data_IF_916265651194
#
_entry.id   IF_916265651194
#
_cell.length_a   1.000
_cell.length_b   1.000
_cell.length_c   1.000
_cell.angle_alpha   90.00
_cell.angle_beta   90.00
_cell.angle_gamma   90.00
#
_symmetry.space_group_name_H-M   'P 1'
#
loop_
_entity.id
_entity.type
_entity.pdbx_description
1 polymer ?
#
# COMPACT_ATOMS: atom_id res chain seq x y z
N UNK A 1 -12.62 -15.63 6.38
CA UNK A 1 -12.29 -14.72 7.49
C UNK A 1 -12.87 -13.56 8.08
N UNK A 2 -13.26 -13.43 9.28
CA UNK A 2 -14.26 -12.76 9.98
C UNK A 2 -13.38 -11.06 10.07
N UNK A 3 -14.53 -10.15 9.41
CA UNK A 3 -13.81 -8.75 9.22
C UNK A 3 -12.82 -8.57 10.16
N UNK A 4 -13.31 -9.31 12.06
CA UNK A 4 -12.66 -8.77 13.12
C UNK A 4 -11.37 -9.50 13.56
N UNK A 5 -11.55 -10.97 12.92
CA UNK A 5 -9.91 -11.29 12.96
C UNK A 5 -9.13 -10.61 11.89
N UNK A 6 -9.47 -10.24 10.80
CA UNK A 6 -8.65 -8.73 9.95
C UNK A 6 -8.51 -7.77 10.48
N UNK A 7 -9.41 -7.07 11.33
CA UNK A 7 -8.52 -6.20 12.14
C UNK A 7 -7.44 -6.34 13.36
N UNK A 8 -7.82 -7.67 14.24
CA UNK A 8 -7.08 -8.23 14.60
C UNK A 8 -5.58 -8.30 14.12
N UNK A 9 -5.76 -9.26 13.31
CA UNK A 9 -4.09 -9.29 12.41
C UNK A 9 -3.82 -7.97 12.48
N UNK A 10 -4.11 -7.49 11.32
CA UNK A 10 -3.44 -5.76 10.94
C UNK A 10 -3.05 -5.26 12.47
N UNK A 11 -3.64 -5.32 13.68
CA UNK A 11 -3.83 -4.41 14.82
C UNK A 11 -1.61 -5.38 15.26
N UNK A 12 -1.73 -6.66 15.06
CA UNK A 12 -0.37 -7.12 15.03
C UNK A 12 1.11 -6.83 14.72
N UNK A 13 0.20 -5.98 13.44
CA UNK A 13 1.23 -5.86 12.62
C UNK A 13 1.88 -4.45 12.70
N UNK A 14 1.55 -3.29 13.72
CA UNK A 14 1.82 -2.37 14.12
C UNK A 14 2.89 -2.67 15.26
N UNK A 15 3.98 -1.51 15.12
CA UNK A 15 5.37 -1.99 16.28
C UNK A 15 4.73 -1.30 17.62
N UNK A 16 3.47 -0.37 17.67
CA UNK A 16 2.65 -0.41 18.45
C UNK A 16 1.20 -1.32 18.67
N UNK A 17 1.01 -2.07 20.12
CA UNK A 17 -0.42 -2.55 20.70
C UNK A 17 -1.54 -1.59 20.42
N UNK A 18 -2.80 -2.28 20.06
CA UNK A 18 -4.02 -1.17 20.16
C UNK A 18 -3.99 -0.71 21.71
N UNK A 19 -3.81 -1.94 22.70
CA UNK A 19 -3.87 -1.57 24.08
C UNK A 19 -2.74 -0.44 24.69
N UNK A 20 -1.73 0.24 23.91
CA UNK A 20 -0.66 0.47 24.00
C UNK A 20 -1.17 1.96 24.57
N UNK A 21 -0.56 2.19 25.89
CA UNK A 21 -1.44 3.44 26.85
C UNK A 21 -0.38 4.50 26.01
N UNK A 22 -1.60 5.90 26.81
CA UNK A 22 -1.15 7.29 26.69
C UNK A 22 0.16 7.28 26.19
N UNK A 23 1.10 6.95 27.31
CA UNK A 23 2.25 7.38 28.24
C UNK A 23 3.65 6.12 26.99
N UNK A 24 3.13 4.97 25.98
CA UNK A 24 3.86 4.20 25.63
C UNK A 24 3.80 5.00 23.77
N UNK A 25 2.56 5.69 23.40
CA UNK A 25 2.59 5.90 22.69
C UNK A 25 2.74 7.33 22.15
N UNK A 26 3.04 8.33 23.45
CA UNK A 26 4.16 9.27 23.25
C UNK A 26 5.55 9.01 23.46
N UNK A 27 5.94 8.06 23.88
CA UNK A 27 7.56 7.69 23.93
C UNK A 27 7.60 7.26 22.15
N UNK A 28 7.16 6.51 21.52
CA UNK A 28 6.74 6.28 20.33
C UNK A 28 6.87 7.01 19.36
N UNK A 29 6.08 8.04 19.57
CA UNK A 29 5.74 9.09 18.71
C UNK A 29 7.53 10.17 18.90
N UNK A 30 7.23 10.28 19.99
CA UNK A 30 8.80 11.48 20.70
C UNK A 30 10.13 10.48 19.72
N UNK A 31 10.14 9.25 19.86
CA UNK A 31 11.28 8.56 18.88
C UNK A 31 11.38 8.39 18.11
N UNK A 32 10.28 8.49 17.35
CA UNK A 32 10.07 8.72 16.06
C UNK A 32 9.91 10.01 14.95
N UNK A 33 9.40 11.28 15.75
CA UNK A 33 9.59 12.55 15.83
C UNK A 33 11.72 13.33 15.63
N UNK A 34 12.29 12.48 16.37
CA UNK A 34 13.79 12.37 16.79
C UNK A 34 14.75 11.98 15.46
N UNK A 35 13.92 10.86 14.80
CA UNK A 35 14.54 10.15 13.63
C UNK A 35 14.51 10.95 12.39
N UNK A 36 12.86 11.74 12.26
CA UNK A 36 13.02 12.15 11.07
C UNK A 36 13.46 13.60 11.25
N UNK A 37 13.87 14.13 12.54
CA UNK A 37 14.54 15.50 12.57
C UNK A 37 16.09 15.18 12.06
N UNK A 38 16.54 14.20 12.23
CA UNK A 38 17.77 13.76 12.12
C UNK A 38 17.80 13.56 10.35
N UNK A 39 16.96 13.34 10.15
CA UNK A 39 16.82 12.38 8.54
C UNK A 39 16.56 13.60 7.59
N UNK A 40 15.89 14.60 7.53
CA UNK A 40 15.36 15.74 7.29
C UNK A 40 16.79 16.84 7.30
N UNK A 41 17.71 16.94 8.51
CA UNK A 41 19.10 17.18 8.37
C UNK A 41 19.79 16.88 7.95
N UNK A 42 20.22 15.42 7.33
CA UNK A 42 20.97 14.77 6.59
C UNK A 42 20.04 15.26 4.77
N UNK A 43 19.16 14.88 4.46
CA UNK A 43 18.60 15.78 3.22
C UNK A 43 19.02 17.01 3.20
N UNK A 44 18.51 17.72 4.05
CA UNK A 44 19.07 19.03 3.84
C UNK A 44 20.48 19.29 3.11
N UNK A 45 21.42 18.45 4.18
CA UNK A 45 22.42 18.89 4.26
C UNK A 45 23.86 18.21 2.80
N UNK A 46 22.52 16.99 2.35
CA UNK A 46 22.85 16.10 0.82
C UNK A 46 22.75 16.57 -0.09
N UNK A 47 21.44 17.86 0.39
CA UNK A 47 20.98 18.68 -0.93
C UNK A 47 21.63 19.76 -0.87
N UNK A 48 22.21 20.60 0.08
CA UNK A 48 22.80 21.71 0.15
C UNK A 48 24.48 21.30 -0.46
N UNK A 49 24.99 20.31 -0.05
CA UNK A 49 26.46 19.80 -0.80
C UNK A 49 26.19 19.36 -2.48
N UNK A 50 25.12 18.49 -2.74
CA UNK A 50 24.84 18.31 -3.86
C UNK A 50 24.61 20.34 -4.33
N UNK A 51 24.06 21.08 -4.24
CA UNK A 51 24.05 22.21 -4.89
C UNK A 51 24.77 23.45 -4.85
N UNK A 52 26.10 23.06 -3.65
CA UNK A 52 27.18 23.87 -3.73
C UNK A 52 28.47 23.24 -4.56
N UNK A 53 28.24 21.98 -5.07
CA UNK A 53 29.00 21.17 -6.07
C UNK A 53 28.97 21.53 -7.37
N UNK A 54 27.97 22.22 -7.35
CA UNK A 54 27.73 23.14 -8.75
C UNK A 54 27.45 21.40 -9.78
N UNK A 55 27.04 20.02 -9.13
CA UNK A 55 26.67 19.06 -10.08
C UNK A 55 25.20 19.54 -10.00
N UNK A 56 24.48 20.19 -10.97
CA UNK A 56 23.33 19.97 -11.62
C UNK A 56 23.34 18.81 -12.09
N UNK A 57 22.03 18.48 -11.05
CA UNK A 57 21.51 16.78 -11.91
C UNK A 57 20.78 17.20 -13.11
N UNK A 58 21.64 17.98 -13.77
CA UNK A 58 20.75 18.99 -15.35
C UNK A 58 21.13 17.16 -16.05
N UNK A 59 19.99 16.40 -16.19
CA UNK A 59 20.11 15.36 -17.89
C UNK A 59 21.20 14.29 -17.84
N UNK A 60 21.62 13.64 -16.05
CA UNK A 60 21.68 12.31 -16.31
C UNK A 60 20.18 11.97 -17.21
N UNK A 61 19.92 11.93 -18.44
CA UNK A 61 19.55 11.07 -18.91
C UNK A 61 20.72 9.93 -19.16
N UNK A 62 20.78 9.36 -18.00
CA UNK A 62 21.21 7.89 -17.87
C UNK A 62 20.55 7.02 -19.25
N UNK A 63 21.05 6.87 -20.26
CA UNK A 63 20.84 6.51 -21.66
C UNK A 63 20.34 4.77 -20.90
N UNK A 64 19.51 4.64 -20.55
CA UNK A 64 18.48 3.57 -19.98
C UNK A 64 17.96 3.19 -21.39
N UNK A 65 18.77 2.50 -22.15
CA UNK A 65 18.39 1.29 -23.34
C UNK A 65 17.51 0.52 -22.41
N UNK A 66 16.20 1.05 -22.48
CA UNK A 66 14.93 0.12 -21.97
C UNK A 66 15.12 -0.79 -22.46
N UNK A 67 15.62 -2.40 -21.73
CA UNK A 67 15.27 -3.62 -22.03
C UNK A 67 14.32 -3.69 -23.48
N UNK A 68 14.70 -4.17 -24.25
CA UNK A 68 12.91 -4.47 -25.11
C UNK A 68 12.09 -5.29 -24.19
N UNK A 69 10.66 -4.54 -23.55
CA UNK A 69 10.03 -5.39 -22.49
C UNK A 69 9.02 -6.07 -23.68
N UNK A 70 9.54 -7.26 -24.17
CA UNK A 70 9.42 -9.03 -24.35
C UNK A 70 7.40 -8.42 -24.15
N UNK A 71 6.53 -8.29 -24.89
CA UNK A 71 5.10 -8.23 -24.56
C UNK A 71 4.58 -9.38 -25.13
N UNK A 72 5.06 -10.90 -25.20
CA UNK A 72 4.53 -11.50 -25.82
C UNK A 72 3.64 -12.91 -24.79
N UNK A 73 3.51 -11.53 -23.64
CA UNK A 73 2.82 -12.66 -22.34
C UNK A 73 1.46 -13.10 -22.73
N UNK A 74 0.77 -13.73 -21.79
CA UNK A 74 -0.17 -14.52 -22.00
C UNK A 74 -1.51 -13.25 -21.84
N UNK A 75 -2.46 -12.96 -23.05
CA UNK A 75 -3.42 -11.64 -23.07
C UNK A 75 -4.84 -12.66 -22.03
N UNK A 76 -4.83 -13.12 -21.85
CA UNK A 76 -6.09 -13.64 -20.94
C UNK A 76 -6.13 -14.09 -19.67
N UNK A 77 -6.83 -13.58 -18.50
CA UNK A 77 -6.88 -13.98 -17.10
C UNK A 77 -6.60 -15.06 -16.83
N UNK A 78 -7.29 -16.11 -17.55
CA UNK A 78 -7.10 -17.30 -17.48
C UNK A 78 -5.90 -18.17 -17.95
N UNK A 79 -5.00 -17.59 -18.67
CA UNK A 79 -4.09 -18.17 -19.26
C UNK A 79 -3.20 -18.13 -18.28
N UNK A 80 -2.66 -16.74 -17.74
CA UNK A 80 -1.92 -16.07 -16.80
C UNK A 80 -1.71 -17.10 -15.24
N UNK A 81 -3.36 -17.29 -14.97
CA UNK A 81 -3.29 -18.09 -13.86
C UNK A 81 -3.08 -19.04 -13.64
N UNK A 82 -3.32 -20.09 -15.30
CA UNK A 82 -2.81 -21.52 -15.28
C UNK A 82 -1.48 -21.23 -15.03
N UNK A 83 -0.36 -20.59 -16.24
CA UNK A 83 1.34 -20.29 -15.44
C UNK A 83 1.69 -20.19 -14.16
N UNK A 84 0.67 -19.00 -13.81
CA UNK A 84 1.19 -18.93 -12.20
C UNK A 84 1.12 -19.92 -11.44
N UNK A 85 -0.32 -20.55 -11.30
CA UNK A 85 -0.36 -22.06 -10.63
C UNK A 85 0.53 -23.16 -11.09
N UNK A 86 1.22 -23.05 -12.30
CA UNK A 86 1.99 -24.05 -12.26
C UNK A 86 3.25 -24.11 -11.64
N UNK A 87 3.68 -22.88 -10.84
CA UNK A 87 4.67 -22.09 -9.87
C UNK A 87 4.16 -23.01 -8.39
N UNK A 88 3.07 -23.77 -7.92
CA UNK A 88 2.50 -23.62 -6.83
C UNK A 88 3.14 -24.36 -6.04
N UNK A 89 4.01 -25.47 -6.97
CA UNK A 89 4.97 -26.64 -6.20
C UNK A 89 6.43 -26.38 -5.93
N UNK A 90 6.68 -24.79 -6.55
CA UNK A 90 7.74 -24.72 -6.38
C UNK A 90 8.44 -23.97 -5.37
N UNK A 91 9.33 -24.26 -4.76
CA UNK A 91 9.55 -23.75 -3.25
C UNK A 91 9.45 -21.98 -2.98
N UNK A 92 9.14 -22.24 -1.96
CA UNK A 92 8.82 -20.62 -1.14
C UNK A 92 10.41 -19.80 -2.04
N UNK A 93 10.00 -18.41 -2.07
CA UNK A 93 11.02 -17.42 -2.29
C UNK A 93 11.97 -17.27 -1.07
N UNK A 94 13.12 -17.40 -1.39
CA UNK A 94 14.07 -17.13 -0.33
C UNK A 94 14.55 -15.82 0.32
N UNK A 95 14.65 -14.92 0.73
CA UNK A 95 15.39 -13.94 1.54
C UNK A 95 15.45 -12.78 0.80
N UNK A 96 16.86 -13.70 -0.18
CA UNK A 96 17.84 -12.76 -1.08
C UNK A 96 16.69 -12.73 -2.32
N UNK A 97 15.58 -13.71 -2.55
CA UNK A 97 14.93 -13.37 -3.94
C UNK A 97 13.74 -12.16 -3.60
N UNK A 98 12.82 -12.38 -2.20
CA UNK A 98 11.85 -11.37 -2.12
C UNK A 98 11.95 -10.14 -1.79
N UNK A 99 13.61 -10.28 -1.58
CA UNK A 99 13.96 -8.64 -1.13
C UNK A 99 14.25 -7.89 -2.34
N UNK A 100 14.53 -8.57 -3.65
CA UNK A 100 15.11 -8.29 -4.88
C UNK A 100 13.64 -7.01 -4.91
N UNK A 101 12.45 -7.34 -5.19
CA UNK A 101 11.29 -6.30 -6.12
C UNK A 101 11.10 -5.33 -4.74
N UNK A 102 11.76 -5.29 -3.46
CA UNK A 102 11.81 -4.26 -2.51
C UNK A 102 12.81 -3.26 -2.80
N UNK A 103 14.03 -4.03 -2.94
CA UNK A 103 15.21 -3.18 -3.20
C UNK A 103 15.51 -2.72 -4.45
N UNK A 104 14.78 -3.07 -5.51
CA UNK A 104 14.93 -3.10 -6.65
C UNK A 104 13.37 -3.02 -7.61
N UNK A 105 12.80 -1.86 -6.92
CA UNK A 105 11.07 -2.50 -7.69
C UNK A 105 11.68 -2.44 -9.20
N UNK A 106 10.43 -4.02 -9.63
CA UNK A 106 10.46 -3.96 -11.46
C UNK A 106 10.47 -2.80 -12.19
N UNK A 107 11.46 -2.48 -13.03
CA UNK A 107 10.35 -2.04 -14.30
C UNK A 107 9.84 -2.75 -15.16
N UNK A 108 8.39 -2.60 -15.41
CA UNK A 108 7.91 -3.33 -15.91
C UNK A 108 6.28 -2.37 -16.15
N UNK A 109 5.48 -3.54 -17.06
CA UNK A 109 4.01 -3.22 -17.31
C UNK A 109 3.64 -3.17 -15.95
N UNK A 110 2.30 -3.20 -15.64
CA UNK A 110 1.17 -3.48 -14.64
C UNK A 110 0.97 -4.84 -14.66
N UNK A 111 0.67 -5.26 -15.95
CA UNK A 111 0.62 -6.51 -15.98
C UNK A 111 1.92 -7.79 -15.69
N UNK A 112 3.18 -7.32 -15.59
CA UNK A 112 4.28 -8.13 -15.45
C UNK A 112 4.35 -7.85 -13.63
N UNK A 113 4.71 -6.72 -13.41
CA UNK A 113 4.61 -6.11 -11.94
C UNK A 113 2.99 -7.14 -11.19
N UNK A 114 2.02 -7.09 -11.50
CA UNK A 114 0.97 -7.75 -11.17
C UNK A 114 1.12 -9.40 -11.37
N UNK A 115 1.77 -10.00 -11.96
CA UNK A 115 1.99 -11.42 -12.59
C UNK A 115 2.77 -12.00 -11.88
N UNK A 116 4.36 -11.31 -11.59
CA UNK A 116 4.72 -11.42 -10.21
C UNK A 116 4.79 -11.37 -9.23
N UNK A 117 3.81 -10.37 -8.75
CA UNK A 117 3.35 -10.39 -7.33
C UNK A 117 2.30 -11.39 -6.91
N UNK A 118 1.46 -11.67 -7.71
CA UNK A 118 0.68 -12.98 -8.09
C UNK A 118 1.75 -14.31 -7.53
N UNK A 119 2.75 -14.72 -8.42
CA UNK A 119 3.48 -15.80 -8.22
C UNK A 119 4.30 -15.83 -6.96
N UNK A 120 4.37 -14.33 -6.29
CA UNK A 120 5.03 -14.36 -5.15
C UNK A 120 4.10 -14.65 -4.09
N UNK A 121 2.54 -14.38 -3.74
CA UNK A 121 1.79 -14.94 -3.85
C UNK A 121 1.39 -16.56 -3.08
N UNK A 122 1.72 -17.04 -4.53
CA UNK A 122 1.53 -18.56 -4.40
C UNK A 122 2.43 -19.21 -4.05
N UNK A 123 3.57 -18.83 -4.31
CA UNK A 123 4.90 -19.90 -3.50
C UNK A 123 4.99 -19.01 -2.11
N UNK A 124 5.16 -18.36 -1.85
CA UNK A 124 4.93 -17.60 -0.81
C UNK A 124 6.37 -17.10 -0.17
N UNK A 125 6.86 -16.30 0.81
CA UNK A 125 8.16 -16.03 1.47
C UNK A 125 8.30 -17.15 2.68
N UNK A 126 9.72 -17.33 2.47
CA UNK A 126 10.80 -17.83 3.42
C UNK A 126 11.26 -16.65 4.29
N UNK A 127 11.39 -16.74 5.89
CA UNK A 127 11.76 -16.15 6.89
C UNK A 127 13.05 -16.58 6.26
N UNK A 128 13.79 -15.15 6.65
CA UNK A 128 15.16 -15.69 6.80
C UNK A 128 15.58 -16.34 8.34
N UNK A 129 16.81 -16.82 8.90
CA UNK A 129 17.09 -17.60 10.12
C UNK A 129 17.17 -16.36 11.38
N UNK A 130 17.75 -15.25 11.11
CA UNK A 130 17.34 -14.52 11.59
C UNK A 130 17.09 -12.56 11.48
N UNK A 131 16.86 -12.13 12.40
CA UNK A 131 16.28 -10.24 11.96
C UNK A 131 17.73 -9.75 11.48
N UNK A 132 19.00 -10.23 12.04
CA UNK A 132 20.05 -9.89 11.59
C UNK A 132 20.66 -10.19 10.29
N UNK A 133 20.68 -11.62 10.27
CA UNK A 133 20.78 -11.76 8.68
C UNK A 133 20.08 -11.20 7.87
N UNK A 134 18.61 -10.90 7.49
CA UNK A 134 18.00 -10.15 7.09
C UNK A 134 18.25 -8.35 7.24
N UNK A 135 18.77 -8.10 8.23
CA UNK A 135 18.82 -6.82 8.34
C UNK A 135 20.36 -6.69 7.08
N UNK A 136 21.81 -7.76 7.58
CA UNK A 136 23.12 -7.67 6.42
C UNK A 136 22.69 -7.67 5.10
N UNK A 137 21.31 -8.46 4.32
CA UNK A 137 20.61 -8.22 2.79
C UNK A 137 20.14 -6.81 2.68
N UNK A 138 19.41 -6.23 4.00
CA UNK A 138 19.45 -5.27 3.89
C UNK A 138 19.98 -3.34 3.66
N UNK A 139 20.79 -3.26 4.36
CA UNK A 139 21.89 -2.93 4.78
C UNK A 139 22.95 -2.46 3.00
N UNK A 140 22.90 -3.37 2.59
CA UNK A 140 23.41 -3.01 0.62
C UNK A 140 22.62 -2.13 0.46
N UNK A 141 20.97 -1.84 0.75
CA UNK A 141 20.45 -0.77 0.11
C UNK A 141 19.50 0.01 0.38
N UNK A 142 20.11 0.67 1.63
CA UNK A 142 19.38 1.62 2.50
C UNK A 142 19.31 3.14 1.44
N UNK A 143 18.67 3.41 0.55
CA UNK A 143 18.18 5.22 0.53
C UNK A 143 17.81 5.89 1.75
N UNK A 144 18.16 6.59 1.76
CA UNK A 144 17.80 7.65 3.14
C UNK A 144 15.94 7.62 3.10
N UNK A 145 15.68 8.14 4.08
CA UNK A 145 14.20 8.45 4.97
C UNK A 145 12.81 6.94 4.10
N UNK A 146 12.67 6.72 5.66
CA UNK A 146 11.92 5.89 6.28
C UNK A 146 10.54 6.97 6.41
N UNK A 147 9.24 6.98 5.59
CA UNK A 147 8.15 7.51 6.00
C UNK A 147 7.67 7.38 6.93
N UNK A 148 8.28 7.49 8.04
CA UNK A 148 7.87 7.15 9.60
C UNK A 148 6.98 8.11 10.22
N UNK A 149 6.89 9.06 9.72
CA UNK A 149 5.30 10.53 10.12
C UNK A 149 4.19 10.09 9.72
N UNK A 150 4.04 9.43 8.70
CA UNK A 150 2.91 8.75 8.12
C UNK A 150 2.39 7.28 8.93
N UNK A 151 3.27 7.03 9.12
CA UNK A 151 3.37 5.43 10.20
C UNK A 151 2.62 6.07 11.72
N UNK A 152 3.22 7.13 12.19
CA UNK A 152 3.08 7.95 13.76
C UNK A 152 1.78 8.44 13.37
N UNK A 153 1.21 8.98 12.34
CA UNK A 153 0.05 10.00 12.19
C UNK A 153 -1.31 8.63 12.08
N UNK A 154 -0.60 7.68 11.55
CA UNK A 154 -1.67 6.61 11.53
C UNK A 154 -2.33 6.00 12.42
N UNK A 155 -0.83 5.61 13.31
CA UNK A 155 -1.69 5.27 14.92
C UNK A 155 -2.28 6.30 16.00
N UNK A 156 -1.99 7.39 15.56
CA UNK A 156 -2.96 8.29 16.41
C UNK A 156 -4.16 8.50 15.71
N UNK A 157 -4.39 8.18 14.38
CA UNK A 157 -5.74 8.38 14.58
C UNK A 157 -7.02 7.53 14.81
N UNK A 158 -6.27 6.48 15.28
CA UNK A 158 -7.02 5.21 15.93
C UNK A 158 -7.87 5.56 17.44
N UNK A 159 -7.24 6.91 17.96
CA UNK A 159 -7.60 7.40 19.14
C UNK A 159 -8.89 8.55 18.49
N UNK A 160 -9.52 8.89 17.19
CA UNK A 160 -10.46 9.39 17.00
C UNK A 160 -11.54 8.82 16.76
N UNK A 161 -13.06 8.46 17.44
CA UNK A 161 -14.02 7.86 17.49
C UNK A 161 -14.98 8.62 16.35
N UNK A 162 -14.80 9.76 15.85
CA UNK A 162 -15.48 9.69 14.30
C UNK A 162 -15.15 9.03 12.94
N UNK A 163 -15.91 7.96 12.28
CA UNK A 163 -15.50 7.24 11.39
C UNK A 163 -15.62 8.54 10.36
N UNK A 164 -16.43 9.21 10.17
CA UNK A 164 -16.33 9.96 8.52
C UNK A 164 -14.77 10.58 8.90
N UNK A 165 -14.54 11.04 10.00
CA UNK A 165 -13.07 11.97 10.12
C UNK A 165 -11.80 10.81 9.72
N UNK A 166 -12.01 10.28 10.59
CA UNK A 166 -11.02 8.91 10.40
C UNK A 166 -10.65 8.34 8.73
N UNK A 167 -12.03 8.45 8.23
CA UNK A 167 -11.41 8.36 7.17
C UNK A 167 -10.92 9.17 5.84
N UNK A 168 -11.58 10.41 6.26
CA UNK A 168 -10.90 11.74 5.83
C UNK A 168 -8.81 11.71 6.10
N UNK A 169 -9.19 11.52 7.57
CA UNK A 169 -7.71 11.29 7.75
C UNK A 169 -6.45 10.52 7.29
N UNK A 170 -7.21 9.04 6.96
CA UNK A 170 -6.46 7.97 6.65
C UNK A 170 -6.32 8.11 4.66
N UNK A 171 -7.25 9.23 4.32
CA UNK A 171 -7.26 9.71 2.27
C UNK A 171 -6.09 10.60 2.62
N UNK A 172 -6.00 11.53 3.76
CA UNK A 172 -4.60 12.33 3.89
C UNK A 172 -3.49 12.28 3.79
N UNK A 173 -3.31 11.19 4.77
CA UNK A 173 -2.02 10.21 4.72
C UNK A 173 -1.75 10.11 3.61
N UNK A 174 -2.68 8.75 3.12
CA UNK A 174 -2.44 8.39 1.71
C UNK A 174 -2.07 8.97 0.46
N UNK A 175 -2.47 10.35 0.44
CA UNK A 175 -2.73 11.38 -0.29
C UNK A 175 -0.80 11.96 -0.32
N UNK A 176 -0.88 12.14 0.98
CA UNK A 176 0.63 12.77 1.51
C UNK A 176 2.07 11.67 0.77
N UNK A 177 1.39 10.48 1.19
CA UNK A 177 2.90 9.22 0.71
C UNK A 177 2.53 9.90 -0.72
N UNK A 178 1.47 9.84 -1.55
CA UNK A 178 1.58 10.06 -2.74
C UNK A 178 2.44 11.27 -3.81
N UNK A 179 2.35 12.33 -2.86
CA UNK A 179 2.24 13.54 -2.86
C UNK A 179 4.71 13.58 -2.67
N UNK A 180 4.75 12.59 -1.73
CA UNK A 180 6.01 12.71 -1.23
C UNK A 180 7.29 12.03 -2.22
N UNK A 181 6.97 11.76 -3.40
CA UNK A 181 7.15 10.84 -4.69
C UNK A 181 8.19 9.78 -4.54
N UNK A 182 8.24 9.26 -2.85
CA UNK A 182 8.79 8.24 -2.79
C UNK A 182 8.00 7.22 -3.27
N UNK A 183 7.16 7.30 -4.43
CA UNK A 183 6.38 5.99 -4.43
C UNK A 183 7.25 4.77 -5.08
N UNK A 184 8.28 4.84 -4.85
CA UNK A 184 9.23 3.38 -4.51
C UNK A 184 9.81 3.09 -3.11
N UNK A 185 9.40 3.62 -2.23
CA UNK A 185 9.69 3.27 -0.86
C UNK A 185 8.51 2.31 -0.13
N UNK A 186 9.55 0.98 -0.29
CA UNK A 186 8.52 -0.19 0.13
C UNK A 186 7.74 0.11 0.95
N UNK A 187 8.38 1.08 2.26
CA UNK A 187 7.63 1.09 3.78
C UNK A 187 6.41 2.37 3.15
N UNK A 188 6.81 3.49 2.35
CA UNK A 188 5.14 3.92 1.42
C UNK A 188 4.37 2.62 1.76
N UNK A 189 4.68 2.03 0.31
CA UNK A 189 3.65 1.00 -0.06
C UNK A 189 3.29 0.09 1.21
N UNK A 190 4.05 -0.49 1.86
CA UNK A 190 3.10 -1.16 3.23
C UNK A 190 2.04 0.41 4.06
N UNK A 191 2.55 1.35 4.34
CA UNK A 191 1.86 2.17 5.27
C UNK A 191 0.70 2.26 4.14
N UNK A 192 0.44 2.79 3.26
CA UNK A 192 -0.92 2.71 2.31
C UNK A 192 -1.81 1.57 2.10
N UNK A 193 -0.97 0.69 2.16
CA UNK A 193 -2.05 -0.84 2.06
C UNK A 193 -2.32 -1.13 3.21
N UNK A 194 -1.81 -0.81 4.60
CA UNK A 194 -2.73 -0.80 5.84
C UNK A 194 -3.94 0.43 5.54
N UNK A 195 -3.04 1.41 5.16
CA UNK A 195 -4.73 2.52 5.40
C UNK A 195 -5.70 1.95 4.24
N UNK A 196 -4.87 1.30 3.27
CA UNK A 196 -6.16 1.15 2.67
C UNK A 196 -7.06 0.17 2.75
N UNK A 197 -6.66 -0.87 3.72
CA UNK A 197 -7.10 -2.15 4.59
C UNK A 197 -8.17 -1.61 5.34
N UNK A 198 -7.06 -0.39 6.07
CA UNK A 198 -8.09 0.43 7.68
C UNK A 198 -9.76 0.84 6.67
N UNK A 199 -9.35 1.19 5.78
CA UNK A 199 -10.30 2.48 5.36
C UNK A 199 -11.35 1.41 4.43
N UNK A 200 -11.01 0.02 3.76
CA UNK A 200 -11.99 -0.71 3.38
C UNK A 200 -12.70 -1.59 4.40
N UNK A 201 -12.10 -1.69 5.19
CA UNK A 201 -13.17 -2.46 6.74
C UNK A 201 -13.85 -1.58 7.31
N UNK A 202 -13.53 -0.03 7.69
CA UNK A 202 -14.36 0.34 8.51
C UNK A 202 -15.23 1.28 7.31
N UNK A 203 -15.07 0.99 5.41
CA UNK A 203 -16.12 1.33 5.01
C UNK A 203 -17.17 0.06 4.59
N UNK A 204 -16.97 -1.15 4.68
CA UNK A 204 -17.94 -1.72 4.84
C UNK A 204 -18.52 -1.92 6.22
N UNK A 205 -18.54 -1.65 7.33
CA UNK A 205 -18.51 -1.70 8.41
C UNK A 205 -20.09 -0.68 8.73
N UNK A 206 -19.63 0.39 7.79
CA UNK A 206 -20.55 1.90 7.78
C UNK A 206 -21.67 1.29 7.76
N UNK A 207 -22.59 0.75 6.92
CA UNK A 207 -24.01 0.59 6.06
C UNK A 207 -24.87 -0.11 7.12
N UNK A 208 -23.73 -0.99 8.14
CA UNK A 208 -24.49 -1.56 9.34
C UNK A 208 -24.75 -0.85 10.69
N UNK A 209 -24.57 0.35 10.85
CA UNK A 209 -24.17 1.34 11.79
C UNK A 209 -25.44 2.39 11.53
N UNK A 210 -26.32 2.59 12.74
CA UNK A 210 -27.50 3.92 12.79
C UNK A 210 -26.64 5.09 11.99
N UNK A 211 -27.51 5.70 10.96
CA UNK A 211 -26.47 6.92 10.00
C UNK A 211 -25.37 6.23 9.33
N UNK A 212 -25.18 5.05 9.31
CA UNK A 212 -23.80 4.97 8.30
C UNK A 212 -24.48 5.31 6.77
N UNK A 213 -25.23 5.40 6.81
CA UNK A 213 -25.94 5.28 4.56
C UNK A 213 -25.50 7.19 5.00
N UNK A 214 -25.69 8.05 5.62
CA UNK A 214 -25.43 9.51 5.83
C UNK A 214 -24.24 9.84 6.11
N UNK A 215 -23.68 8.75 6.65
CA UNK A 215 -21.57 9.02 6.49
C UNK A 215 -21.17 8.81 5.24
N UNK A 216 -21.58 7.68 4.48
CA UNK A 216 -21.09 7.54 3.46
C UNK A 216 -21.19 8.76 1.84
N UNK A 217 -22.94 8.99 2.11
CA UNK A 217 -23.08 10.18 1.76
C UNK A 217 -22.44 11.52 2.20
N UNK A 218 -22.34 11.59 3.20
CA UNK A 218 -21.33 12.96 3.65
C UNK A 218 -19.83 12.92 3.37
N UNK A 219 -19.20 11.43 3.54
CA UNK A 219 -17.75 11.45 3.38
C UNK A 219 -17.77 11.68 1.33
N UNK A 220 -18.22 11.26 0.88
CA UNK A 220 -18.56 11.72 -0.80
C UNK A 220 -18.63 12.89 -0.84
N UNK A 221 -19.51 13.69 -0.53
CA UNK A 221 -20.01 15.40 -0.60
C UNK A 221 -18.42 16.03 -0.32
N UNK A 222 -18.11 15.95 0.55
CA UNK A 222 -16.66 16.50 1.50
C UNK A 222 -15.65 16.06 0.51
N UNK A 223 -15.26 14.86 0.12
CA UNK A 223 -14.46 15.00 -0.70
C UNK A 223 -14.99 14.91 -2.07
N UNK A 224 -15.84 15.76 -2.70
CA UNK A 224 -15.90 15.76 -3.89
C UNK A 224 -15.76 17.25 -3.85
N UNK A 225 -16.13 18.27 -2.79
CA UNK A 225 -15.34 19.76 -2.39
C UNK A 225 -13.94 19.72 -2.32
N UNK A 226 -13.45 18.56 -1.75
CA UNK A 226 -12.00 19.31 -1.53
C UNK A 226 -11.07 18.37 -3.09
N UNK A 227 -11.57 17.78 -3.66
CA UNK A 227 -10.96 17.62 -4.98
C UNK A 227 -11.35 18.20 -5.82
N UNK A 228 -12.69 18.91 -5.89
CA UNK A 228 -13.22 20.08 -7.04
C UNK A 228 -13.38 21.54 -6.43
N UNK A 229 -12.43 21.85 -5.77
CA UNK A 229 -11.94 23.05 -5.02
C UNK A 229 -12.72 24.22 -5.81
N UNK A 230 -12.44 24.38 -7.39
CA UNK A 230 -13.07 25.66 -8.50
C UNK A 230 -14.27 25.18 -8.66
N UNK A 231 -14.87 24.37 -8.23
CA UNK A 231 -15.97 24.09 -7.95
C UNK A 231 -16.83 24.35 -7.07
N UNK A 232 -17.60 26.21 -7.07
CA UNK A 232 -18.43 26.65 -6.21
C UNK A 232 -19.58 26.43 -6.69
N UNK A 233 -20.74 25.73 -5.53
CA UNK A 233 -21.76 24.62 -5.82
C UNK A 233 -22.87 25.74 -6.19
N UNK A 234 -22.75 27.09 -5.69
CA UNK A 234 -23.46 28.56 -6.03
C UNK A 234 -23.52 28.38 -7.43
N UNK A 235 -22.49 28.92 -8.16
CA UNK A 235 -22.38 29.06 -9.12
C UNK A 235 -22.70 28.21 -10.48
N UNK A 236 -23.48 26.64 -10.07
CA UNK A 236 -23.91 25.84 -11.14
C UNK A 236 -25.02 25.69 -10.89
N UNK A 237 -25.58 25.56 -12.02
CA UNK A 237 -27.06 24.65 -12.06
C UNK A 237 -27.15 23.90 -11.23
N UNK A 238 -28.42 22.70 -10.57
CA UNK A 238 -28.33 21.59 -10.03
C UNK A 238 -28.01 20.42 -10.98
N UNK A 239 -28.37 20.50 -12.34
CA UNK A 239 -28.01 19.94 -13.14
C UNK A 239 -26.30 19.48 -13.47
N UNK A 240 -25.40 20.76 -13.50
CA UNK A 240 -24.28 20.77 -13.65
C UNK A 240 -23.68 20.01 -12.48
N UNK A 241 -24.02 20.54 -11.11
CA UNK A 241 -23.93 20.05 -9.96
C UNK A 241 -23.65 18.06 -9.99
N UNK A 242 -24.98 17.88 -10.22
CA UNK A 242 -25.57 16.41 -10.33
C UNK A 242 -23.98 15.68 -11.71
N UNK A 243 -23.92 16.22 -12.75
CA UNK A 243 -23.51 15.26 -13.91
C UNK A 243 -21.78 15.79 -13.31
N UNK A 244 -21.31 16.67 -12.57
CA UNK A 244 -19.75 16.49 -12.07
C UNK A 244 -19.55 15.42 -10.59
N UNK A 245 -20.65 15.75 -9.70
CA UNK A 245 -20.77 14.45 -8.66
C UNK A 245 -20.91 13.51 -8.89
N UNK A 246 -21.64 12.60 -10.42
CA UNK A 246 -21.97 11.57 -10.21
C UNK A 246 -20.31 11.25 -11.21
N UNK A 247 -19.80 12.19 -12.16
CA UNK A 247 -18.30 11.88 -12.55
C UNK A 247 -17.33 11.43 -11.85
N UNK A 248 -17.54 12.14 -10.35
CA UNK A 248 -16.63 11.85 -9.37
C UNK A 248 -16.93 10.67 -8.43
N UNK A 249 -18.52 10.47 -8.35
CA UNK A 249 -18.58 9.58 -7.88
C UNK A 249 -18.16 8.02 -8.14
N UNK A 250 -18.07 7.99 -9.74
CA UNK A 250 -18.12 7.14 -10.55
C UNK A 250 -15.88 6.38 -10.58
N UNK A 251 -15.75 8.16 -10.31
CA UNK A 251 -14.19 7.56 -9.89
C UNK A 251 -13.86 7.08 -8.78
N UNK A 252 -14.48 7.56 -7.69
CA UNK A 252 -14.39 7.79 -6.35
C UNK A 252 -14.59 5.61 -5.63
N UNK A 253 -15.77 5.23 -6.60
CA UNK A 253 -16.27 3.67 -6.80
C UNK A 253 -15.03 3.00 -6.78
N UNK A 254 -13.90 3.45 -7.97
CA UNK A 254 -12.93 2.23 -8.41
C UNK A 254 -11.88 2.40 -7.40
N UNK A 255 -11.59 3.92 -6.53
CA UNK A 255 -10.83 3.48 -5.30
C UNK A 255 -11.32 2.62 -4.61
N UNK A 256 -12.57 2.62 -4.12
CA UNK A 256 -13.40 2.05 -3.13
C UNK A 256 -13.37 0.92 -3.76
N UNK A 257 -13.47 0.36 -4.91
CA UNK A 257 -13.32 -1.16 -5.76
C UNK A 257 -11.93 -1.45 -5.25
N UNK A 258 -11.06 -1.24 -5.29
CA UNK A 258 -9.44 -1.21 -5.36
C UNK A 258 -9.15 -1.68 -4.19
N UNK A 259 -9.50 -0.58 -3.15
CA UNK A 259 -9.52 -1.05 -1.62
C UNK A 259 -9.91 -2.62 -1.42
N UNK A 260 -11.48 -2.31 -1.45
CA UNK A 260 -11.72 -3.60 -1.07
C UNK A 260 -11.21 -5.12 -1.67
N UNK A 261 -10.67 -4.98 -2.72
CA UNK A 261 -10.11 -5.94 -3.47
C UNK A 261 -8.40 -6.77 -2.65
N UNK A 262 -7.86 -5.54 -2.25
CA UNK A 262 -6.68 -5.61 -1.58
C UNK A 262 -7.17 -6.18 -0.02
N UNK A 263 -8.62 -6.04 0.43
CA UNK A 263 -9.23 -6.42 1.86
C UNK A 263 -9.39 -7.80 1.22
N UNK A 264 -10.30 -7.97 0.48
CA UNK A 264 -10.87 -9.62 -0.26
C UNK A 264 -8.80 -10.70 -0.28
N UNK A 265 -8.16 -10.27 -1.02
CA UNK A 265 -6.64 -10.64 -0.93
C UNK A 265 -5.94 -10.75 0.31
N UNK A 266 -6.13 -9.75 1.19
CA UNK A 266 -5.36 -9.93 2.21
C UNK A 266 -6.53 -10.78 3.65
N UNK A 267 -7.48 -10.91 3.21
CA UNK A 267 -8.69 -12.01 3.85
C UNK A 267 -8.17 -13.53 3.71
N UNK A 268 -7.28 -13.91 2.13
CA UNK A 268 -7.17 -15.30 2.00
C UNK A 268 -5.43 -15.18 2.40
N UNK A 269 -4.73 -14.40 2.06
CA UNK A 269 -3.41 -14.62 2.11
C UNK A 269 -2.50 -13.57 2.88
N UNK A 270 -3.56 -13.34 3.79
CA UNK A 270 -2.43 -12.43 5.10
C UNK A 270 -1.66 -11.50 4.79
N UNK A 271 -0.67 -11.48 5.49
CA UNK A 271 0.76 -10.65 5.33
C UNK A 271 1.39 -10.97 4.20
N UNK A 272 1.42 -11.94 3.52
CA UNK A 272 2.04 -11.98 2.28
C UNK A 272 1.83 -10.80 1.26
N UNK A 273 0.17 -10.16 1.13
CA UNK A 273 -0.29 -9.10 0.12
C UNK A 273 0.38 -8.01 0.41
N UNK A 274 1.25 -7.56 2.07
CA UNK A 274 1.79 -6.39 2.32
C UNK A 274 3.29 -6.74 1.59
N UNK A 275 3.77 -7.54 1.93
CA UNK A 275 4.88 -7.94 0.92
C UNK A 275 5.63 -7.46 -0.18
N UNK A 276 4.78 -7.05 -1.05
CA UNK A 276 4.99 -6.33 -2.74
C UNK A 276 4.46 -5.45 -2.86
N UNK A 277 4.92 -4.69 -3.33
CA UNK A 277 4.91 -3.09 -3.91
C UNK A 277 3.11 -3.43 -4.84
N UNK A 278 3.90 -4.34 -5.58
CA UNK A 278 2.00 -3.82 -6.68
C UNK A 278 0.99 -4.31 -6.43
N UNK A 279 0.55 -4.46 -4.92
CA UNK A 279 -0.57 -4.69 -4.30
C UNK A 279 -1.19 -2.75 -3.69
N UNK A 280 -0.10 -2.06 -3.48
CA UNK A 280 -0.49 -1.26 -3.85
C UNK A 280 -1.62 -0.73 -4.48
N UNK A 281 -2.93 -0.02 -4.06
CA UNK A 281 -3.38 0.55 -4.77
C UNK A 281 -3.12 2.12 -4.88
N UNK A 282 -2.92 2.40 -6.70
CA UNK A 282 -2.94 3.78 -6.89
C UNK A 282 -3.81 3.94 -7.62
N UNK A 283 -5.09 4.20 -7.33
CA UNK A 283 -6.03 4.81 -7.91
C UNK A 283 -6.23 6.18 -7.29
N UNK A 284 -6.02 7.08 -8.53
CA UNK A 284 -6.21 8.30 -8.80
C UNK A 284 -7.87 9.26 -8.74
N UNK A 285 -7.72 10.24 -7.95
CA UNK A 285 -9.24 10.89 -8.36
C UNK A 285 -9.30 11.41 -9.13
N UNK A 286 -7.94 12.30 -10.07
CA UNK A 286 -8.04 12.33 -10.70
C UNK A 286 -7.95 11.99 -12.32
N UNK A 287 -7.13 11.07 -12.23
CA UNK A 287 -7.32 9.95 -13.61
C UNK A 287 -8.06 8.79 -13.56
N UNK A 288 -8.85 8.15 -14.68
CA UNK A 288 -9.60 6.94 -15.14
C UNK A 288 -8.94 5.69 -14.55
N UNK A 289 -7.85 5.96 -14.39
CA UNK A 289 -6.51 4.96 -14.70
C UNK A 289 -6.85 4.19 -12.74
N UNK A 290 -6.91 2.75 -12.64
CA UNK A 290 -6.83 2.03 -11.95
C UNK A 290 -5.18 1.89 -11.29
N UNK A 291 -4.17 2.21 -12.04
CA UNK A 291 -2.96 1.39 -12.08
C UNK A 291 -2.82 -0.07 -12.22
N UNK A 292 -3.57 -1.11 -12.64
CA UNK A 292 -3.84 -2.28 -12.99
C UNK A 292 -3.74 -2.24 -14.46
N UNK A 293 -3.86 -3.90 -15.24
CA UNK A 293 -3.76 -4.05 -16.02
C UNK A 293 -5.56 -4.35 -16.42
N UNK A 294 -5.77 -4.93 -17.59
CA UNK A 294 -7.06 -4.81 -18.22
C UNK A 294 -7.24 -6.33 -17.55
N UNK A 295 -6.58 -7.44 -17.58
CA UNK A 295 -6.80 -8.65 -17.54
C UNK A 295 -6.50 -8.86 -15.52
N UNK A 296 -6.56 -7.91 -14.82
CA UNK A 296 -6.17 -7.71 -13.26
C UNK A 296 -7.73 -8.21 -13.03
N UNK A 297 -8.62 -7.71 -13.49
CA UNK A 297 -9.87 -8.18 -12.11
C UNK A 297 -10.74 -9.38 -12.60
N UNK A 298 -10.30 -10.15 -14.11
CA UNK A 298 -10.45 -11.45 -13.90
C UNK A 298 -9.67 -12.53 -13.09
N UNK A 299 -7.93 -12.18 -12.97
CA UNK A 299 -7.29 -12.76 -12.73
C UNK A 299 -7.47 -12.72 -10.95
N UNK A 300 -7.77 -11.74 -10.40
CA UNK A 300 -8.28 -11.50 -9.22
C UNK A 300 -9.22 -12.43 -8.92
N UNK A 301 -10.52 -12.48 -9.72
CA UNK A 301 -11.38 -13.31 -9.06
C UNK A 301 -11.40 -14.81 -8.75
N UNK A 302 -10.34 -15.24 -10.25
CA UNK A 302 -9.93 -16.49 -10.22
C UNK A 302 -8.82 -16.85 -9.03
N UNK A 303 -8.17 -16.34 -8.15
CA UNK A 303 -7.83 -15.78 -7.16
C UNK A 303 -8.30 -16.15 -5.69
N UNK A 304 -9.87 -15.18 -5.90
CA UNK A 304 -10.64 -15.24 -4.81
C UNK A 304 -11.12 -16.42 -4.44
N UNK A 305 -11.74 -16.97 -6.08
CA UNK A 305 -12.88 -18.05 -6.03
C UNK A 305 -12.29 -19.70 -5.78
N UNK A 306 -11.12 -19.51 -6.54
CA UNK A 306 -10.30 -21.07 -6.35
C UNK A 306 -9.08 -20.85 -5.71
N UNK A 307 -8.61 -20.37 -4.50
CA UNK A 307 -7.63 -20.03 -3.82
C UNK A 307 -6.93 -21.36 -3.89
N UNK A 308 -5.53 -21.85 -4.20
CA UNK A 308 -4.91 -22.91 -3.24
C UNK A 308 -5.24 -23.22 -1.98
N UNK A 309 -5.32 -24.09 -1.37
CA UNK A 309 -5.01 -24.96 -0.22
C UNK A 309 -4.10 -24.89 0.04
N UNK A 310 -3.76 -23.75 1.06
CA UNK A 310 -2.42 -23.41 1.64
C UNK A 310 -2.70 -24.03 2.85
N UNK A 311 -1.13 -24.82 3.15
CA UNK A 311 -1.07 -24.89 4.11
C UNK A 311 -0.54 -24.19 5.60
N UNK A 312 -0.92 -24.80 6.65
CA UNK A 312 -0.41 -23.51 7.72
C UNK A 312 0.61 -23.14 8.15
N UNK A 313 1.64 -24.46 7.58
CA UNK A 313 3.12 -24.08 7.97
C UNK A 313 3.21 -22.51 6.76
N UNK A 314 2.78 -22.86 5.12
CA UNK A 314 2.40 -21.51 4.69
C UNK A 314 2.00 -19.81 5.37
N UNK A 315 1.17 -20.11 5.69
CA UNK A 315 0.74 -18.96 6.69
C UNK A 315 1.71 -18.31 7.85
N UNK A 316 2.47 -19.20 8.51
CA UNK A 316 3.39 -19.15 9.60
C UNK A 316 4.53 -18.55 9.08
N UNK A 317 5.01 -19.27 8.39
CA UNK A 317 6.26 -18.89 7.00
C UNK A 317 5.97 -17.56 6.92
N UNK A 318 5.00 -17.49 6.67
CA UNK A 318 4.93 -15.93 5.38
C UNK A 318 4.26 -14.44 6.69
N UNK A 319 4.06 -14.99 7.64
CA UNK A 319 3.41 -13.69 9.06
C UNK A 319 4.89 -13.73 9.40
N UNK A 320 5.74 -14.46 9.80
CA UNK A 320 7.09 -14.49 10.35
C UNK A 320 8.38 -14.00 9.09
N UNK A 321 8.32 -14.48 8.23
CA UNK A 321 9.19 -13.20 7.17
C UNK A 321 8.63 -11.61 7.28
N UNK A 322 6.97 -11.69 7.23
CA UNK A 322 6.58 -10.60 7.38
C UNK A 322 7.34 -9.56 8.76
N UNK A 323 7.02 -10.06 9.57
CA UNK A 323 7.37 -9.91 10.93
C UNK A 323 8.96 -9.51 11.02
N UNK A 324 9.90 -10.40 10.46
CA UNK A 324 11.34 -9.81 10.46
C UNK A 324 11.74 -8.24 9.61
N UNK A 325 10.81 -8.54 8.12
CA UNK A 325 10.83 -7.09 7.60
C UNK A 325 10.28 -6.05 8.46
N UNK A 326 9.39 -6.06 9.16
CA UNK A 326 8.76 -5.22 9.80
C UNK A 326 10.10 -4.59 10.87
N UNK A 327 10.51 -5.24 11.82
CA UNK A 327 11.61 -4.95 12.81
C UNK A 327 12.50 -4.29 11.88
N UNK A 328 13.10 -4.55 10.89
CA UNK A 328 14.13 -3.72 10.06
C UNK A 328 13.84 -2.39 9.49
N UNK A 329 12.50 -2.52 8.82
CA UNK A 329 12.07 -1.14 8.38
C UNK A 329 11.81 -0.17 9.54
N UNK A 330 11.16 -0.70 10.41
CA UNK A 330 10.57 0.22 12.15
C UNK A 330 11.25 -0.30 13.37
N UNK A 331 12.58 0.12 13.40
CA UNK A 331 13.73 -0.21 14.49
C UNK A 331 13.30 0.45 15.67
N UNK A 332 12.60 -0.69 16.89
CA UNK A 332 12.24 0.27 17.64
C UNK A 332 12.81 0.94 18.61
#
# INVERSE_FOLDING_TARGET
MSLEKVLKSMSALEPLPLDATPKTRKTFEKSLMNRHRLSGLIHMHTSGLLAASGIDVVNSQLDWTDPQIDNSGPTTAEARYDEIMEALDDPMFLPEEWLQPILKPMKGTFQQMEHQAFLHLVRGYFPAKSVEELGELFDGARGDDVNLLAFAASIALETNLDPTARLHAREAIMQSIDASDNSQSFVSSVIRSIQCLRFAAEWALLPSLPGGRLWKTQYRTDAFSKHNAEFVATDHTAQEFNKRFSAFTNRHERVITARNDLRRLFSVYGPAILMHPAWSPVASYNTSTTGRSTTFPGLLSLFLHGPPEFSQDYHEENDKAFKQLIKILLPT
#
